data_IF_126268929129
#
_entry.id   IF_126268929129
#
_cell.length_a   1.000
_cell.length_b   1.000
_cell.length_c   1.000
_cell.angle_alpha   90.00
_cell.angle_beta   90.00
_cell.angle_gamma   90.00
#
_symmetry.space_group_name_H-M   'P 1'
#
loop_
_entity.id
_entity.type
_entity.pdbx_description
1 polymer ?
#
# COMPACT_ATOMS: atom_id res chain seq x y z
N UNK A 1 -0.50 -11.82 -66.27
CA UNK A 1 0.53 -10.56 -66.37
C UNK A 1 -0.16 -9.99 -64.92
N UNK A 2 0.55 -10.30 -63.85
CA UNK A 2 0.14 -10.39 -62.34
C UNK A 2 0.83 -8.88 -62.28
N UNK A 3 0.15 -8.03 -61.07
CA UNK A 3 0.45 -6.87 -60.82
C UNK A 3 -0.22 -6.96 -59.26
N UNK A 4 0.85 -6.78 -58.50
CA UNK A 4 1.22 -6.70 -56.84
C UNK A 4 1.08 -5.47 -56.71
N UNK A 5 0.18 -4.69 -55.32
CA UNK A 5 0.58 -3.88 -54.30
C UNK A 5 -0.66 -3.69 -53.44
N UNK A 6 -0.45 -4.63 -52.36
CA UNK A 6 -1.08 -4.05 -50.86
C UNK A 6 -0.45 -2.50 -50.34
N UNK A 7 -1.36 -1.37 -50.48
CA UNK A 7 -1.35 -0.25 -49.59
C UNK A 7 -2.28 -0.59 -48.10
N UNK A 8 -1.52 -0.64 -47.09
CA UNK A 8 -2.28 -1.25 -45.96
C UNK A 8 -3.06 0.73 -45.51
N UNK A 9 -3.73 1.06 -45.12
CA UNK A 9 -4.08 2.31 -44.54
C UNK A 9 -4.27 2.19 -42.86
N UNK A 10 -3.47 2.42 -41.93
CA UNK A 10 -3.50 2.28 -40.97
C UNK A 10 -4.47 3.52 -40.16
N UNK A 11 -5.13 2.71 -39.39
CA UNK A 11 -6.02 3.54 -38.64
C UNK A 11 -5.36 3.72 -37.01
N UNK A 12 -4.85 4.24 -36.96
CA UNK A 12 -4.32 4.73 -35.56
C UNK A 12 -5.57 5.65 -34.99
N UNK A 13 -6.48 4.50 -34.50
CA UNK A 13 -7.46 5.41 -33.28
C UNK A 13 -6.45 5.64 -31.98
N UNK A 14 -6.25 6.93 -31.81
CA UNK A 14 -5.73 6.96 -30.72
C UNK A 14 -6.55 7.56 -29.34
N UNK A 15 -7.02 6.43 -28.38
CA UNK A 15 -8.04 6.10 -27.58
C UNK A 15 -7.11 7.01 -26.41
N UNK A 16 -7.50 8.47 -25.80
CA UNK A 16 -7.31 9.28 -24.96
C UNK A 16 -7.92 8.34 -23.99
N UNK A 17 -7.23 7.42 -22.72
CA UNK A 17 -7.88 7.48 -22.01
C UNK A 17 -7.92 7.98 -20.73
N UNK A 18 -8.89 9.09 -20.67
CA UNK A 18 -9.12 9.81 -19.34
C UNK A 18 -9.46 8.99 -18.34
N UNK A 19 -8.41 9.02 -17.28
CA UNK A 19 -8.18 8.82 -15.57
C UNK A 19 -9.17 8.90 -15.17
N UNK A 20 -10.35 8.18 -15.12
CA UNK A 20 -11.35 8.20 -13.64
C UNK A 20 -10.61 8.23 -12.52
N UNK A 21 -10.63 9.26 -12.11
CA UNK A 21 -10.08 9.53 -10.73
C UNK A 21 -10.84 8.41 -10.05
N UNK A 22 -11.02 7.87 -8.89
CA UNK A 22 -11.69 6.90 -8.14
C UNK A 22 -12.10 7.83 -7.25
N UNK A 23 -14.03 7.64 -7.40
CA UNK A 23 -14.78 8.68 -6.68
C UNK A 23 -13.76 8.71 -4.96
N UNK A 24 -13.51 9.37 -4.83
CA UNK A 24 -13.32 9.70 -3.06
C UNK A 24 -14.55 9.15 -2.31
N UNK A 25 -14.86 8.10 -1.76
CA UNK A 25 -15.85 7.53 -0.98
C UNK A 25 -15.75 8.43 0.51
N UNK A 26 -17.60 9.13 0.69
CA UNK A 26 -17.23 9.92 1.86
C UNK A 26 -16.08 9.05 3.29
N UNK A 27 -15.50 9.62 3.77
CA UNK A 27 -14.65 9.01 5.12
C UNK A 27 -15.74 9.04 5.89
N UNK A 28 -15.49 7.68 6.34
CA UNK A 28 -16.75 7.39 7.62
C UNK A 28 -16.33 8.25 8.99
N UNK A 29 -17.36 8.76 9.61
CA UNK A 29 -17.31 10.05 11.06
C UNK A 29 -15.96 8.84 11.91
N UNK A 30 -15.02 10.11 12.37
CA UNK A 30 -14.18 9.44 12.91
C UNK A 30 -14.41 9.21 14.50
N UNK A 31 -14.82 7.76 14.72
CA UNK A 31 -15.21 7.01 15.96
C UNK A 31 -13.85 6.10 16.54
N UNK A 32 -14.33 5.75 17.89
CA UNK A 32 -13.08 4.96 18.43
C UNK A 32 -13.26 3.32 17.47
N UNK A 33 -14.26 3.77 16.91
CA UNK A 33 -14.31 1.85 16.35
C UNK A 33 -13.50 2.08 14.89
N UNK A 34 -14.19 3.23 14.18
CA UNK A 34 -13.48 3.65 13.10
C UNK A 34 -11.86 3.50 12.94
N UNK A 35 -11.66 3.98 13.92
CA UNK A 35 -9.76 4.59 14.32
C UNK A 35 -9.20 2.78 14.97
N UNK A 36 -9.80 2.07 15.71
CA UNK A 36 -8.97 1.07 15.77
C UNK A 36 -9.36 -0.21 14.64
N UNK A 37 -10.46 0.19 13.38
CA UNK A 37 -10.50 -0.76 12.45
C UNK A 37 -9.29 0.04 11.51
N UNK A 38 -9.30 0.85 11.63
CA UNK A 38 -8.06 1.79 10.61
C UNK A 38 -6.65 1.52 11.11
N UNK A 39 -6.21 0.96 12.73
CA UNK A 39 -5.11 0.67 12.74
C UNK A 39 -4.69 -1.16 12.64
N UNK A 40 -5.73 -1.89 12.90
CA UNK A 40 -5.60 -3.17 12.22
C UNK A 40 -5.57 -3.22 10.88
N UNK A 41 -6.46 -2.31 9.61
CA UNK A 41 -6.02 -2.44 8.25
C UNK A 41 -4.48 -1.98 8.31
N UNK A 42 -3.72 -0.84 8.77
CA UNK A 42 -2.47 -0.42 8.68
C UNK A 42 -1.66 -1.28 8.83
N UNK A 43 -1.85 -2.20 10.11
CA UNK A 43 -1.04 -3.12 10.48
C UNK A 43 -0.95 -4.31 9.26
N UNK A 44 -2.49 -4.90 8.86
CA UNK A 44 -2.11 -5.63 7.88
C UNK A 44 -1.15 -5.50 6.82
N UNK A 45 -1.38 -4.15 5.94
CA UNK A 45 -0.52 -3.24 5.02
C UNK A 45 0.85 -3.28 5.51
N UNK A 46 0.91 -2.76 6.08
CA UNK A 46 2.31 -2.71 6.62
C UNK A 46 3.13 -4.34 6.50
N UNK A 47 2.22 -5.22 7.21
CA UNK A 47 2.81 -6.73 7.48
C UNK A 47 3.26 -7.14 5.45
N UNK A 48 1.89 -7.01 4.69
CA UNK A 48 2.31 -7.48 3.59
C UNK A 48 3.34 -6.81 2.70
N UNK A 49 3.87 -5.10 2.95
CA UNK A 49 4.65 -4.33 1.84
C UNK A 49 6.19 -4.75 2.42
N UNK A 50 6.08 -4.91 3.85
CA UNK A 50 7.62 -5.29 3.76
C UNK A 50 7.90 -6.66 3.67
N UNK A 51 7.20 -7.74 3.40
CA UNK A 51 7.15 -8.85 2.66
C UNK A 51 7.72 -8.99 1.29
N UNK A 52 7.13 -7.82 0.52
CA UNK A 52 7.58 -7.35 -0.84
C UNK A 52 8.97 -6.52 -0.78
N UNK A 53 9.39 -5.99 0.21
CA UNK A 53 10.39 -5.39 0.15
C UNK A 53 11.83 -6.05 -0.36
N UNK A 54 12.62 -5.69 -0.96
CA UNK A 54 14.09 -6.51 -1.71
C UNK A 54 14.97 -6.30 0.33
N UNK A 55 15.52 -7.76 0.10
CA UNK A 55 16.11 -8.18 1.55
C UNK A 55 17.23 -7.20 2.07
N UNK A 56 17.27 -6.08 0.99
CA UNK A 56 18.80 -5.36 1.38
C UNK A 56 17.84 -4.03 2.44
N UNK A 57 16.43 -3.85 2.23
CA UNK A 57 15.73 -2.07 2.45
C UNK A 57 14.82 -3.08 3.78
N UNK A 58 14.58 -4.52 3.93
CA UNK A 58 13.63 -4.82 5.01
C UNK A 58 14.46 -4.06 6.70
N UNK A 59 15.50 -4.44 6.82
CA UNK A 59 15.89 -3.92 8.80
C UNK A 59 15.62 -2.40 8.43
N UNK A 60 16.09 -1.68 7.57
CA UNK A 60 15.38 0.12 7.84
C UNK A 60 13.75 0.22 7.96
N UNK A 61 13.42 -0.78 7.32
CA UNK A 61 11.68 -0.94 7.24
C UNK A 61 11.28 -1.16 8.90
N UNK A 62 12.25 -2.31 8.73
CA UNK A 62 11.77 -2.63 10.86
C UNK A 62 12.06 -2.21 11.58
N UNK A 63 13.31 -1.00 11.24
CA UNK A 63 13.76 0.09 12.52
C UNK A 63 12.06 1.03 12.44
N UNK A 64 11.66 1.67 11.27
CA UNK A 64 10.67 2.59 11.32
C UNK A 64 9.18 1.80 11.64
N UNK A 65 9.37 0.84 11.77
CA UNK A 65 7.77 0.35 12.15
C UNK A 65 8.16 0.20 13.29
N UNK A 66 9.36 -0.04 14.44
CA UNK A 66 9.56 -0.46 15.97
C UNK A 66 9.16 1.35 15.94
N UNK A 67 9.93 2.31 15.53
CA UNK A 67 9.66 4.04 16.00
C UNK A 67 8.07 4.26 15.95
N UNK A 68 7.53 3.44 15.22
CA UNK A 68 5.99 3.55 14.55
C UNK A 68 5.29 3.15 15.67
N UNK A 69 5.45 2.29 16.19
CA UNK A 69 4.67 1.35 17.34
C UNK A 69 4.91 2.24 18.46
N UNK A 70 6.50 2.50 18.50
CA UNK A 70 6.46 3.49 20.28
C UNK A 70 6.11 4.98 19.99
N UNK A 71 5.51 5.20 18.43
CA UNK A 71 4.14 6.72 18.58
C UNK A 71 3.25 6.13 18.91
N UNK A 72 2.53 5.02 18.64
CA UNK A 72 1.39 4.37 19.26
C UNK A 72 1.39 4.18 20.88
N UNK A 73 2.18 3.30 21.27
CA UNK A 73 2.24 3.34 22.56
C UNK A 73 2.29 5.14 23.53
N UNK A 74 2.76 5.94 23.02
CA UNK A 74 3.24 7.21 23.30
C UNK A 74 1.21 8.11 23.10
N UNK A 75 1.27 7.97 21.98
CA UNK A 75 -0.03 9.16 21.41
C UNK A 75 -1.35 7.94 21.80
N UNK A 76 -1.62 6.73 21.55
CA UNK A 76 -2.81 5.98 21.53
C UNK A 76 -2.91 5.00 22.83
N UNK A 77 -1.68 5.09 23.62
CA UNK A 77 -1.95 4.03 24.31
C UNK A 77 -0.75 2.34 24.01
N UNK A 78 -0.77 1.88 24.86
CA UNK A 78 -0.81 0.42 24.96
C UNK A 78 -0.97 -0.82 24.03
N UNK A 79 -2.36 -0.57 24.33
CA UNK A 79 -3.71 -1.17 23.50
C UNK A 79 -3.81 -0.90 22.48
N UNK A 80 -3.53 0.35 21.56
CA UNK A 80 -3.72 0.22 20.32
C UNK A 80 -2.63 0.26 19.29
N UNK A 81 -1.37 -0.09 20.36
CA UNK A 81 0.18 -0.23 19.78
C UNK A 81 0.34 -1.83 19.96
N UNK A 82 -0.42 -2.79 20.57
CA UNK A 82 -0.36 -4.13 20.46
C UNK A 82 -1.14 -4.70 19.49
N UNK A 83 -2.78 -3.97 19.56
CA UNK A 83 -4.06 -3.90 18.48
C UNK A 83 -2.77 -3.97 16.61
N UNK A 84 -2.38 -2.78 16.34
CA UNK A 84 -1.39 -2.63 15.55
C UNK A 84 -0.35 -4.30 15.54
N UNK A 85 0.44 -4.02 16.24
CA UNK A 85 1.65 -5.00 16.33
C UNK A 85 0.87 -6.48 15.44
N UNK A 86 0.06 -6.82 16.52
CA UNK A 86 -0.52 -8.30 16.29
C UNK A 86 -0.90 -8.17 14.53
N UNK A 87 -1.65 -7.20 13.58
CA UNK A 87 -2.22 -6.74 12.77
C UNK A 87 -1.21 -6.74 11.80
N UNK A 88 0.16 -6.23 12.35
CA UNK A 88 1.60 -6.75 11.95
C UNK A 88 1.87 -7.66 11.41
N UNK A 89 1.80 -8.56 12.38
CA UNK A 89 2.40 -9.80 12.05
C UNK A 89 1.51 -10.86 11.74
N UNK A 90 -0.08 -10.61 11.52
CA UNK A 90 -0.25 -11.53 10.66
C UNK A 90 -0.89 -11.34 9.19
N UNK A 91 -0.43 -9.71 8.82
CA UNK A 91 0.30 -9.39 7.23
C UNK A 91 1.86 -9.83 6.86
N UNK A 92 2.55 -10.43 7.83
CA UNK A 92 3.60 -10.57 7.60
C UNK A 92 3.89 -11.78 7.86
N UNK A 93 2.37 -13.07 7.93
CA UNK A 93 2.73 -14.63 8.50
C UNK A 93 2.35 -14.95 7.45
N UNK A 94 2.00 -14.95 6.32
CA UNK A 94 1.73 -15.54 5.07
C UNK A 94 2.70 -15.08 3.51
N UNK A 95 3.25 -16.05 2.77
CA UNK A 95 4.14 -16.16 1.56
C UNK A 95 3.03 -15.23 0.91
N UNK A 96 4.11 -13.99 0.38
CA UNK A 96 3.16 -12.85 -0.30
C UNK A 96 3.17 -13.23 -1.96
N UNK A 97 1.70 -13.12 -2.66
CA UNK A 97 1.86 -13.33 -3.79
C UNK A 97 2.42 -12.04 -4.59
N UNK A 98 3.33 -12.22 -5.22
CA UNK A 98 4.58 -11.53 -5.94
C UNK A 98 3.66 -10.55 -7.09
N UNK A 99 2.71 -10.79 -7.72
CA UNK A 99 1.83 -10.32 -7.92
C UNK A 99 1.19 -9.02 -7.88
N UNK A 100 0.70 -8.90 -6.44
CA UNK A 100 0.88 -7.85 -5.48
C UNK A 100 1.75 -7.14 -5.26
N UNK A 101 2.82 -7.05 -5.16
CA UNK A 101 3.54 -6.38 -4.09
C UNK A 101 4.12 -4.68 -4.87
N UNK A 102 3.76 -4.69 -6.03
CA UNK A 102 3.92 -3.59 -6.84
C UNK A 102 3.16 -2.54 -6.61
N UNK A 103 1.96 -3.05 -6.05
CA UNK A 103 0.75 -2.02 -5.50
C UNK A 103 0.59 -2.05 -4.10
N UNK A 104 1.17 -3.06 -3.28
CA UNK A 104 1.55 -3.08 -1.96
C UNK A 104 2.42 -2.10 -1.58
N UNK A 105 3.38 -2.13 -2.20
CA UNK A 105 4.47 -0.78 -1.74
C UNK A 105 4.48 0.27 -2.68
N UNK A 106 4.01 0.53 -3.44
CA UNK A 106 3.00 1.89 -3.73
C UNK A 106 2.15 2.38 -2.30
N UNK A 107 1.31 1.86 -2.11
CA UNK A 107 0.68 1.98 -1.06
C UNK A 107 1.33 2.28 0.15
N UNK A 108 2.07 1.45 1.06
CA UNK A 108 2.95 1.63 1.90
C UNK A 108 4.24 2.92 2.12
N UNK A 109 4.41 3.72 0.43
CA UNK A 109 5.44 3.95 0.65
C UNK A 109 4.70 6.03 0.48
N UNK A 110 3.49 5.50 -0.31
CA UNK A 110 2.40 6.78 -0.24
C UNK A 110 1.77 6.99 1.70
N UNK A 111 1.86 6.59 2.24
CA UNK A 111 1.16 6.35 3.64
C UNK A 111 2.75 6.51 4.47
N UNK A 112 4.12 6.04 4.49
CA UNK A 112 5.17 6.38 4.99
C UNK A 112 5.40 8.25 4.36
N UNK A 113 5.20 8.53 3.44
CA UNK A 113 5.69 9.80 3.16
C UNK A 113 4.38 10.86 3.46
N UNK A 114 3.54 10.48 3.08
CA UNK A 114 2.17 11.59 3.67
C UNK A 114 2.20 11.71 5.21
N UNK A 115 2.16 10.55 5.97
CA UNK A 115 2.23 10.71 7.07
C UNK A 115 3.46 11.45 7.88
N UNK A 116 5.00 10.98 7.32
CA UNK A 116 5.84 10.91 8.24
C UNK A 116 6.56 10.34 9.26
N UNK A 117 6.22 9.06 8.95
CA UNK A 117 5.81 8.02 9.59
C UNK A 117 7.94 7.69 9.35
N UNK A 118 8.18 8.15 8.68
CA UNK A 118 10.39 8.09 8.35
C UNK A 118 11.15 8.85 9.68
N UNK A 119 10.23 10.12 10.12
CA UNK A 119 10.81 10.62 11.17
C UNK A 119 10.65 10.70 12.73
#
# INVERSE_FOLDING_TARGET
MKLPAAVILALTVTSTAMGQTPPVAPSAPLTEQTMERGLVNLGLMAGHAVQCLPETERPAAQQALLAFNSILVGQMGANAAFRWATSFGAGSSHEVDPQFCGRSIADWRRHVLEHRLDR
#
